data_IF_700796999041
#
_entry.id   IF_700796999041
#
_cell.length_a   1.000
_cell.length_b   1.000
_cell.length_c   1.000
_cell.angle_alpha   90.00
_cell.angle_beta   90.00
_cell.angle_gamma   90.00
#
_symmetry.space_group_name_H-M   'P 1'
#
loop_
_entity.id
_entity.type
_entity.pdbx_description
1 polymer ?
#
# COMPACT_ATOMS: atom_id res chain seq x y z
N UNK A 1 -4.54 41.55 72.99
CA UNK A 1 -4.98 39.93 71.97
C UNK A 1 -4.58 39.61 71.24
N UNK A 2 -4.00 38.49 71.25
CA UNK A 2 -3.33 37.34 70.84
C UNK A 2 -4.35 36.48 69.83
N UNK A 3 -4.39 36.56 68.44
CA UNK A 3 -4.58 35.65 67.47
C UNK A 3 -3.95 34.84 66.98
N UNK A 4 -4.05 33.24 68.09
CA UNK A 4 -3.45 32.11 67.03
C UNK A 4 -4.75 32.12 65.74
N UNK A 5 -3.81 31.84 65.05
CA UNK A 5 -4.45 30.76 63.98
C UNK A 5 -3.48 29.65 63.79
N UNK A 6 -3.70 28.42 64.24
CA UNK A 6 -3.17 27.23 64.16
C UNK A 6 -2.51 26.82 62.37
N UNK A 7 -1.50 26.46 62.25
CA UNK A 7 -0.97 25.28 61.92
C UNK A 7 -1.60 24.38 61.08
N UNK A 8 -0.87 24.68 59.61
CA UNK A 8 -0.16 23.43 58.58
C UNK A 8 -1.39 22.75 58.62
N UNK A 9 -1.95 21.84 57.46
CA UNK A 9 -2.53 21.00 57.02
C UNK A 9 -2.30 20.89 55.58
N UNK A 10 -2.02 20.09 55.14
CA UNK A 10 -1.90 19.16 53.63
C UNK A 10 -1.95 19.52 51.95
N UNK A 11 -1.37 20.47 52.24
CA UNK A 11 -0.74 21.10 50.32
C UNK A 11 0.48 20.68 49.72
N UNK A 12 0.98 19.81 50.76
CA UNK A 12 2.73 19.48 50.51
C UNK A 12 2.10 18.19 49.69
N UNK A 13 1.45 17.03 50.13
CA UNK A 13 1.45 15.64 49.17
C UNK A 13 1.27 15.64 47.80
N UNK A 14 0.02 16.68 47.23
CA UNK A 14 -0.41 17.18 45.87
C UNK A 14 0.21 17.23 45.25
N UNK A 15 1.34 18.44 45.53
CA UNK A 15 1.97 18.64 44.77
C UNK A 15 3.37 17.67 44.43
N UNK A 16 4.21 16.95 45.49
CA UNK A 16 4.78 15.79 45.45
C UNK A 16 4.27 14.85 44.59
N UNK A 17 2.85 14.22 44.60
CA UNK A 17 1.91 13.53 43.70
C UNK A 17 2.43 13.70 42.43
N UNK A 18 1.98 14.88 42.09
CA UNK A 18 2.03 15.85 40.62
C UNK A 18 3.04 16.02 40.12
N UNK A 19 4.80 15.94 40.56
CA UNK A 19 5.95 16.18 40.70
C UNK A 19 6.24 14.62 40.41
N UNK A 20 5.90 13.39 40.95
CA UNK A 20 6.30 12.38 40.60
C UNK A 20 5.35 11.62 39.31
N UNK A 21 4.35 12.30 39.02
CA UNK A 21 3.39 11.77 38.14
C UNK A 21 3.96 12.09 36.57
N UNK A 22 4.75 13.46 36.31
CA UNK A 22 5.34 14.38 36.11
C UNK A 22 6.82 13.86 35.29
N UNK A 23 7.54 12.99 36.46
CA UNK A 23 8.52 12.09 35.88
C UNK A 23 8.55 10.79 35.35
N UNK A 24 7.31 9.85 35.89
CA UNK A 24 6.80 8.77 35.41
C UNK A 24 6.13 8.86 33.80
N UNK A 25 5.90 10.39 33.72
CA UNK A 25 5.35 10.36 32.33
C UNK A 25 6.06 10.29 31.07
N UNK A 26 7.30 11.68 31.86
CA UNK A 26 8.69 11.75 30.54
C UNK A 26 9.22 10.56 30.75
N UNK A 27 9.62 9.74 31.66
CA UNK A 27 10.04 7.94 31.28
C UNK A 27 9.18 7.58 30.28
N UNK A 28 8.30 7.39 30.22
CA UNK A 28 7.87 6.38 29.31
C UNK A 28 7.28 7.26 27.90
N UNK A 29 6.84 8.65 27.91
CA UNK A 29 7.30 9.31 26.92
C UNK A 29 8.89 9.50 25.80
N UNK A 30 9.40 9.23 26.45
CA UNK A 30 11.15 8.81 25.90
C UNK A 30 10.68 7.49 25.20
N UNK A 31 10.34 6.56 26.26
CA UNK A 31 10.38 4.90 25.88
C UNK A 31 9.50 4.84 24.48
N UNK A 32 8.03 5.64 24.61
CA UNK A 32 7.38 5.64 23.10
C UNK A 32 8.37 6.15 21.97
N UNK A 33 9.00 7.49 22.36
CA UNK A 33 9.61 8.13 21.33
C UNK A 33 10.65 7.31 20.82
N UNK A 34 11.42 6.67 21.01
CA UNK A 34 12.39 5.68 21.53
C UNK A 34 11.67 4.66 20.27
N UNK A 35 10.69 4.18 20.54
CA UNK A 35 10.37 2.94 20.00
C UNK A 35 9.62 3.33 18.43
N UNK A 36 9.22 4.60 18.45
CA UNK A 36 8.74 5.41 17.31
C UNK A 36 9.74 5.59 16.53
N UNK A 37 11.39 5.96 17.03
CA UNK A 37 12.21 6.19 15.95
C UNK A 37 13.22 4.71 15.37
N UNK A 38 12.96 3.56 16.60
CA UNK A 38 13.61 2.22 15.93
C UNK A 38 12.56 1.77 14.98
N UNK A 39 11.25 2.19 15.33
CA UNK A 39 10.08 1.70 14.23
C UNK A 39 10.28 2.09 12.80
N UNK A 40 10.82 3.34 12.80
CA UNK A 40 10.44 4.02 11.36
C UNK A 40 12.50 3.55 10.69
N UNK A 41 13.16 3.37 11.80
CA UNK A 41 14.49 2.97 11.44
C UNK A 41 14.37 1.52 10.51
N UNK A 42 13.96 0.86 11.37
CA UNK A 42 13.64 -0.38 10.82
C UNK A 42 12.51 -0.52 9.49
N UNK A 43 11.64 0.15 9.25
CA UNK A 43 10.76 0.50 8.18
C UNK A 43 11.65 1.06 7.36
N UNK A 44 11.99 2.02 7.40
CA UNK A 44 13.00 2.65 6.15
C UNK A 44 13.61 1.43 5.63
N UNK A 45 14.99 0.88 6.56
CA UNK A 45 15.42 -0.40 6.20
C UNK A 45 15.06 -1.23 5.22
N UNK A 46 13.86 -1.81 5.50
CA UNK A 46 12.34 -2.61 5.24
C UNK A 46 12.49 -2.00 3.44
N UNK A 47 11.96 -1.15 3.38
CA UNK A 47 11.59 -0.36 2.20
C UNK A 47 12.69 -0.31 1.11
N UNK A 48 14.11 0.06 1.43
CA UNK A 48 15.04 0.01 0.74
C UNK A 48 15.29 -1.45 0.19
N UNK A 49 15.21 -2.19 1.35
CA UNK A 49 15.92 -3.64 0.79
C UNK A 49 14.50 -4.98 0.06
N UNK A 50 13.36 -3.88 0.28
CA UNK A 50 12.16 -4.77 -0.87
C UNK A 50 11.50 -3.97 -2.21
N UNK A 51 12.50 -2.60 -2.44
CA UNK A 51 12.15 -2.54 -4.06
C UNK A 51 13.54 -3.36 -4.96
N UNK A 52 13.09 -4.61 -4.65
CA UNK A 52 14.06 -5.58 -5.79
C UNK A 52 12.86 -5.57 -6.90
N UNK A 53 13.65 -5.40 -8.24
CA UNK A 53 12.99 -5.47 -9.53
C UNK A 53 12.52 -7.06 -9.77
N UNK A 54 11.36 -7.45 -9.65
CA UNK A 54 11.05 -8.95 -10.10
C UNK A 54 12.14 -9.78 -11.21
N UNK A 55 13.19 -8.85 -12.13
CA UNK A 55 13.87 -9.59 -12.98
C UNK A 55 14.91 -10.06 -11.98
N UNK A 56 15.62 -9.45 -11.23
CA UNK A 56 17.19 -9.88 -10.10
C UNK A 56 16.41 -11.23 -9.17
N UNK A 57 15.29 -11.57 -9.15
CA UNK A 57 15.32 -13.06 -8.30
C UNK A 57 15.40 -14.26 -9.05
N UNK A 58 14.94 -13.71 -10.72
CA UNK A 58 15.37 -14.98 -11.55
C UNK A 58 17.24 -15.28 -11.64
N UNK A 59 17.44 -14.31 -10.98
CA UNK A 59 19.50 -14.60 -11.14
C UNK A 59 20.01 -14.95 -10.16
N UNK A 60 19.54 -15.16 -9.08
CA UNK A 60 20.22 -15.55 -7.63
C UNK A 60 20.38 -16.49 -7.41
N UNK A 61 20.97 -17.56 -6.30
CA UNK A 61 21.35 -18.35 -6.43
C UNK A 61 20.33 -19.00 -5.08
N UNK A 62 19.37 -19.94 -5.07
CA UNK A 62 18.78 -20.97 -4.34
C UNK A 62 18.89 -20.39 -3.04
N UNK A 63 19.83 -20.93 -2.65
CA UNK A 63 20.55 -20.28 -0.81
C UNK A 63 20.74 -18.73 -1.07
N UNK A 64 20.62 -18.22 -1.68
CA UNK A 64 21.59 -16.87 -1.36
C UNK A 64 19.68 -16.06 -1.32
N UNK A 65 18.53 -16.58 -1.97
CA UNK A 65 17.74 -16.25 -2.20
C UNK A 65 16.55 -16.84 -0.71
N UNK A 66 16.45 -17.44 -0.16
CA UNK A 66 15.94 -18.21 1.22
C UNK A 66 16.95 -17.38 2.65
N UNK A 67 18.27 -16.89 2.03
CA UNK A 67 18.84 -16.00 3.63
C UNK A 67 18.22 -14.88 3.18
N UNK A 68 18.26 -14.25 1.92
CA UNK A 68 17.58 -12.78 1.71
C UNK A 68 16.04 -12.85 2.62
N UNK A 69 15.21 -13.90 2.42
CA UNK A 69 13.76 -14.18 2.61
C UNK A 69 13.93 -14.59 4.32
N UNK A 70 14.45 -15.27 4.53
CA UNK A 70 14.41 -15.15 6.01
C UNK A 70 15.00 -14.21 6.81
N UNK A 71 16.18 -13.17 6.46
CA UNK A 71 16.59 -11.72 7.23
C UNK A 71 15.46 -10.86 6.79
N UNK A 72 14.40 -10.69 5.87
CA UNK A 72 13.12 -9.81 5.60
C UNK A 72 12.09 -10.67 6.32
N UNK A 73 12.12 -11.48 6.89
CA UNK A 73 11.09 -12.18 7.77
C UNK A 73 11.23 -11.82 9.73
N UNK A 74 12.67 -11.69 9.98
CA UNK A 74 13.35 -11.68 11.07
C UNK A 74 13.01 -9.79 11.40
N UNK A 75 13.21 -8.79 10.08
CA UNK A 75 13.21 -7.59 10.43
C UNK A 75 11.33 -7.15 10.17
N UNK A 76 10.54 -7.55 9.54
CA UNK A 76 9.25 -7.89 10.11
C UNK A 76 8.99 -8.27 11.32
N UNK A 77 9.50 -9.49 11.56
CA UNK A 77 8.74 -10.21 13.51
C UNK A 77 9.69 -8.60 14.29
N UNK A 78 10.73 -8.04 13.86
CA UNK A 78 11.36 -6.99 14.85
C UNK A 78 10.34 -5.56 14.84
N UNK A 79 9.64 -5.16 13.24
CA UNK A 79 8.52 -4.28 13.52
C UNK A 79 7.45 -4.43 14.10
N UNK A 80 6.88 -6.07 14.13
CA UNK A 80 5.66 -6.78 14.95
C UNK A 80 6.12 -6.45 16.24
N UNK A 81 7.26 -6.81 16.92
CA UNK A 81 7.50 -6.58 18.63
C UNK A 81 7.42 -5.37 18.98
N UNK A 82 8.35 -3.88 17.92
CA UNK A 82 8.34 -2.80 18.29
C UNK A 82 6.82 -2.71 18.06
N UNK A 83 5.85 -2.77 17.53
CA UNK A 83 4.33 -2.29 17.50
C UNK A 83 3.58 -2.59 18.69
N UNK A 84 3.98 -3.96 19.34
CA UNK A 84 3.39 -4.71 20.10
C UNK A 84 3.90 -4.18 21.49
N UNK A 85 4.70 -3.79 21.97
CA UNK A 85 5.45 -3.12 22.84
C UNK A 85 5.30 -1.32 22.87
N UNK A 86 5.23 -0.90 21.92
CA UNK A 86 4.98 0.56 21.88
C UNK A 86 3.55 0.79 22.15
N UNK A 87 2.19 -0.29 21.91
CA UNK A 87 1.03 -0.32 22.33
C UNK A 87 1.06 -0.44 23.46
N UNK A 88 1.24 -1.38 24.26
CA UNK A 88 1.53 -2.03 25.48
C UNK A 88 1.85 -0.85 26.59
N UNK A 89 2.98 0.17 26.01
CA UNK A 89 3.58 1.04 26.67
C UNK A 89 2.27 2.08 26.91
N UNK A 90 1.62 2.71 25.98
CA UNK A 90 0.80 3.28 25.74
C UNK A 90 -0.47 3.21 26.15
N UNK A 91 -0.98 1.90 26.33
CA UNK A 91 -2.49 1.50 26.88
C UNK A 91 -1.78 1.93 28.51
N UNK A 92 -0.45 1.12 29.22
CA UNK A 92 -0.38 1.52 30.42
C UNK A 92 -0.27 3.20 31.02
N UNK A 93 0.44 4.15 29.91
CA UNK A 93 -0.06 5.73 30.47
C UNK A 93 -1.44 5.67 29.96
N UNK A 94 -2.11 5.44 28.96
CA UNK A 94 -3.74 5.77 29.16
C UNK A 94 -4.28 5.44 30.74
N UNK A 95 -3.95 4.57 30.95
CA UNK A 95 -4.57 3.88 32.74
C UNK A 95 -3.98 5.08 33.36
N UNK A 96 -2.80 5.44 33.39
CA UNK A 96 -2.22 5.80 34.50
C UNK A 96 -2.36 7.44 34.66
N UNK A 97 -2.70 7.78 33.35
CA UNK A 97 -2.38 9.51 33.12
C UNK A 97 -3.82 10.35 32.41
N UNK A 98 -4.80 9.41 32.18
CA UNK A 98 -6.19 9.43 31.97
C UNK A 98 -6.65 10.48 32.69
N UNK A 99 -6.41 11.43 33.87
CA UNK A 99 -7.19 12.36 34.47
C UNK A 99 -6.74 13.41 34.11
N UNK A 100 -5.12 13.60 33.88
CA UNK A 100 -4.79 14.73 33.11
C UNK A 100 -4.89 15.24 31.36
N UNK A 101 -5.91 16.11 30.85
CA UNK A 101 -6.37 16.31 29.46
C UNK A 101 -5.18 16.35 29.05
N UNK A 102 -3.62 16.97 28.82
CA UNK A 102 -3.15 17.29 28.38
C UNK A 102 -2.17 16.24 27.65
N UNK A 103 -1.68 15.50 28.84
CA UNK A 103 -1.41 14.15 28.77
C UNK A 103 -2.29 13.13 27.88
N UNK A 104 -3.38 12.75 28.28
CA UNK A 104 -4.33 12.20 27.78
C UNK A 104 -4.52 12.50 26.19
N UNK A 105 -4.62 13.95 25.22
CA UNK A 105 -4.57 14.44 24.45
C UNK A 105 -3.12 13.75 23.50
N UNK A 106 -1.77 14.18 24.49
CA UNK A 106 -0.37 13.68 23.73
C UNK A 106 -0.58 11.89 23.54
N UNK A 107 -1.31 11.23 24.50
CA UNK A 107 -1.27 9.52 24.18
C UNK A 107 -2.00 9.51 23.03
N UNK A 108 -3.33 10.10 23.04
CA UNK A 108 -4.46 10.07 21.74
C UNK A 108 -3.29 9.91 20.54
N UNK A 109 -2.53 11.37 20.34
CA UNK A 109 -1.99 11.51 19.08
C UNK A 109 -0.69 9.97 18.95
N UNK A 110 0.16 9.64 20.11
CA UNK A 110 0.98 8.74 19.91
C UNK A 110 -0.17 7.28 19.41
N UNK A 111 -1.67 6.96 19.85
CA UNK A 111 -2.05 5.68 19.57
C UNK A 111 -2.32 6.37 17.93
N UNK A 112 -2.74 7.40 17.58
CA UNK A 112 -2.77 7.58 16.08
C UNK A 112 -1.39 7.41 15.31
N UNK A 113 -0.70 7.63 15.53
CA UNK A 113 0.51 7.41 14.86
C UNK A 113 0.93 6.08 14.83
N UNK A 114 0.31 5.14 16.33
CA UNK A 114 0.80 3.55 16.19
C UNK A 114 0.00 2.78 15.06
N UNK A 115 -1.24 3.35 14.84
CA UNK A 115 -2.30 3.12 14.11
C UNK A 115 -1.58 3.04 12.62
N UNK A 116 -1.15 4.39 12.27
CA UNK A 116 -0.56 3.99 11.05
C UNK A 116 0.97 3.36 11.09
N UNK A 117 1.51 3.22 12.10
CA UNK A 117 2.64 1.82 11.72
C UNK A 117 1.56 0.78 11.70
N UNK A 118 1.01 0.60 11.92
CA UNK A 118 0.01 -0.49 11.77
C UNK A 118 -0.10 -1.09 10.33
N UNK A 119 -0.71 -0.17 10.07
CA UNK A 119 -0.68 -0.28 8.07
C UNK A 119 0.16 -0.23 7.52
N UNK A 120 1.54 0.45 7.66
CA UNK A 120 2.98 0.02 7.59
C UNK A 120 3.12 -1.08 7.33
N UNK A 121 3.00 -1.35 8.36
CA UNK A 121 3.78 -3.04 9.22
C UNK A 121 2.55 -4.09 7.79
N UNK A 122 1.72 -4.18 8.01
CA UNK A 122 0.51 -4.87 7.36
C UNK A 122 0.34 -4.62 5.29
N UNK A 123 1.23 -3.14 5.30
CA UNK A 123 1.83 -3.65 3.78
C UNK A 123 2.88 -4.08 3.54
N UNK A 124 4.09 -4.23 4.22
CA UNK A 124 5.14 -4.96 4.42
C UNK A 124 5.41 -6.33 4.20
N UNK A 125 4.30 -7.10 5.48
CA UNK A 125 3.76 -8.42 5.52
C UNK A 125 3.45 -8.53 3.65
N UNK A 126 2.23 -8.05 3.50
CA UNK A 126 1.99 -8.44 1.90
C UNK A 126 2.55 -7.94 1.20
N UNK A 127 3.98 -7.54 0.81
CA UNK A 127 4.92 -7.86 0.12
C UNK A 127 5.95 -8.99 0.42
N UNK A 128 6.12 -9.07 1.53
CA UNK A 128 7.18 -10.47 2.03
C UNK A 128 6.35 -11.76 1.50
N UNK A 129 4.46 -11.61 1.98
CA UNK A 129 3.83 -12.95 1.43
C UNK A 129 3.82 -12.79 -0.21
N UNK A 130 3.66 -11.91 -0.50
CA UNK A 130 4.10 -11.92 -2.54
C UNK A 130 5.73 -12.20 -2.66
N UNK A 131 6.82 -11.96 -2.04
CA UNK A 131 7.96 -12.98 -2.15
C UNK A 131 8.09 -14.22 -2.11
N UNK A 132 7.71 -14.60 -0.71
CA UNK A 132 7.29 -15.88 -0.22
C UNK A 132 6.96 -17.14 -0.94
N UNK A 133 5.65 -16.48 -1.87
CA UNK A 133 4.76 -17.17 -2.41
C UNK A 133 5.27 -17.46 -3.90
N UNK A 134 6.18 -16.06 -4.71
CA UNK A 134 6.66 -16.02 -5.67
C UNK A 134 7.94 -17.22 -5.57
N UNK A 135 8.49 -17.06 -4.34
CA UNK A 135 9.78 -18.17 -4.26
C UNK A 135 9.35 -19.62 -4.13
N UNK A 136 8.36 -19.70 -3.87
CA UNK A 136 7.66 -21.08 -3.63
C UNK A 136 6.87 -21.80 -4.90
N UNK A 137 6.64 -20.83 -5.82
CA UNK A 137 6.21 -20.97 -7.47
C UNK A 137 7.68 -21.27 -8.03
N UNK A 138 8.67 -20.71 -7.98
CA UNK A 138 10.03 -20.99 -8.82
C UNK A 138 10.50 -22.48 -8.03
N UNK A 139 10.49 -22.73 -7.13
CA UNK A 139 10.54 -24.37 -6.80
C UNK A 139 9.99 -24.72 -6.94
N UNK A 140 8.79 -24.77 -7.21
CA UNK A 140 7.77 -26.09 -8.03
C UNK A 140 8.09 -26.20 -8.99
N UNK A 141 8.10 -24.92 -10.05
CA UNK A 141 8.71 -24.72 -11.26
C UNK A 141 9.90 -25.94 -11.20
N UNK A 142 11.25 -25.07 -10.96
CA UNK A 142 12.92 -26.29 -10.80
C UNK A 142 12.32 -27.14 -11.00
N UNK A 143 11.74 -27.70 -9.87
CA UNK A 143 11.61 -29.38 -9.24
C UNK A 143 10.63 -29.89 -10.46
N UNK A 144 9.71 -29.71 -11.28
CA UNK A 144 9.39 -30.17 -12.29
C UNK A 144 10.23 -30.19 -13.93
N UNK A 145 10.91 -29.23 -13.62
CA UNK A 145 12.52 -29.81 -14.80
C UNK A 145 13.25 -30.35 -14.39
N UNK A 146 13.37 -31.18 -12.94
CA UNK A 146 14.63 -31.88 -13.11
C UNK A 146 13.99 -32.81 -12.85
N UNK A 147 13.02 -32.97 -13.12
CA UNK A 147 12.66 -34.81 -13.21
C UNK A 147 13.54 -36.05 -14.73
N UNK A 148 14.18 -36.45 -13.75
CA UNK A 148 15.07 -37.12 -15.41
C UNK A 148 14.13 -38.11 -15.58
N UNK A 149 13.82 -38.55 -16.68
CA UNK A 149 13.54 -39.62 -17.65
C UNK A 149 14.46 -40.31 -17.39
N UNK A 150 13.58 -41.66 -16.04
CA UNK A 150 14.11 -42.72 -16.08
C UNK A 150 13.45 -43.68 -17.09
N UNK A 151 13.61 -43.92 -18.17
CA UNK A 151 13.50 -45.05 -19.11
C UNK A 151 14.80 -45.84 -18.94
N UNK A 152 14.77 -47.14 -18.31
CA UNK A 152 15.97 -47.86 -18.63
C UNK A 152 14.92 -49.30 -18.62
N UNK A 153 14.51 -50.10 -19.68
CA UNK A 153 14.28 -50.91 -19.42
C UNK A 153 14.72 -52.00 -18.86
N UNK A 154 14.09 -53.26 -18.34
CA UNK A 154 14.99 -55.09 -18.61
C UNK A 154 14.00 -56.00 -18.37
N UNK A 155 13.85 -56.94 -19.37
CA UNK A 155 13.51 -58.22 -18.77
C UNK A 155 12.01 -58.35 -19.24
N UNK A 156 11.80 -59.53 -20.57
CA UNK A 156 10.95 -60.41 -20.63
C UNK A 156 10.51 -61.43 -19.45
N UNK A 157 8.98 -61.33 -19.80
CA UNK A 157 8.30 -62.71 -18.99
C UNK A 157 7.05 -62.17 -18.22
N UNK A 158 6.34 -61.04 -18.40
CA UNK A 158 5.11 -60.82 -17.42
C UNK A 158 3.78 -60.28 -18.60
N UNK A 159 3.49 -60.52 -19.86
CA UNK A 159 3.00 -60.14 -20.79
C UNK A 159 1.48 -60.01 -20.26
N UNK A 160 0.49 -60.34 -19.52
CA UNK A 160 -0.48 -60.27 -19.52
C UNK A 160 -1.14 -59.27 -18.23
N UNK A 161 -0.29 -59.49 -17.14
CA UNK A 161 0.15 -58.76 -16.07
C UNK A 161 0.41 -57.24 -16.43
N UNK A 162 1.73 -56.93 -17.02
CA UNK A 162 1.90 -55.83 -18.11
C UNK A 162 0.97 -54.88 -18.49
N UNK A 163 -0.11 -55.58 -19.52
CA UNK A 163 -0.88 -54.97 -20.43
C UNK A 163 -1.62 -54.23 -19.79
N UNK A 164 -2.33 -54.68 -18.17
CA UNK A 164 -3.02 -53.41 -17.64
C UNK A 164 -2.29 -52.38 -16.83
N UNK A 165 -1.01 -53.30 -15.91
CA UNK A 165 -0.25 -52.04 -15.76
C UNK A 165 0.41 -51.00 -16.32
N UNK A 166 0.78 -51.20 -17.90
CA UNK A 166 0.99 -50.63 -18.79
C UNK A 166 -0.21 -49.73 -19.12
N UNK A 167 -1.29 -50.00 -19.29
CA UNK A 167 -2.78 -49.26 -19.48
C UNK A 167 -2.53 -48.19 -17.83
N UNK A 168 -2.51 -48.54 -17.06
CA UNK A 168 -2.98 -47.65 -15.62
C UNK A 168 -1.52 -46.48 -15.40
N UNK A 169 -0.24 -46.70 -16.23
CA UNK A 169 1.24 -46.45 -16.32
C UNK A 169 0.66 -45.24 -17.44
N UNK A 170 0.11 -45.84 -19.14
CA UNK A 170 -0.18 -44.63 -19.66
C UNK A 170 -1.31 -43.82 -19.35
N UNK A 171 -2.45 -44.36 -18.27
CA UNK A 171 -3.89 -43.37 -17.99
C UNK A 171 -2.76 -42.67 -16.94
N UNK A 172 -1.62 -43.05 -16.19
CA UNK A 172 -1.25 -41.70 -15.53
C UNK A 172 0.06 -40.75 -16.29
N UNK A 173 0.24 -41.56 -17.28
CA UNK A 173 1.15 -40.59 -17.72
C UNK A 173 0.44 -39.11 -18.38
N UNK A 174 -1.26 -39.94 -19.13
CA UNK A 174 -1.94 -38.95 -19.74
C UNK A 174 -2.26 -38.24 -18.68
N UNK A 175 -3.14 -38.22 -17.66
CA UNK A 175 -2.94 -37.60 -16.39
C UNK A 175 -1.99 -36.32 -16.13
N UNK A 176 -0.95 -36.86 -15.54
CA UNK A 176 0.49 -36.13 -15.65
C UNK A 176 0.45 -34.71 -16.72
N UNK A 177 0.12 -34.97 -17.79
CA UNK A 177 0.06 -34.39 -19.20
C UNK A 177 -0.95 -33.60 -19.03
N UNK A 178 -2.47 -33.75 -18.23
CA UNK A 178 -3.73 -33.08 -18.45
C UNK A 178 -3.53 -32.16 -17.27
N UNK A 179 -2.59 -32.54 -15.99
CA UNK A 179 -2.26 -31.94 -15.08
C UNK A 179 -1.21 -30.60 -15.60
N UNK A 180 0.01 -31.22 -16.21
CA UNK A 180 0.60 -29.73 -16.30
C UNK A 180 0.53 -29.03 -17.77
N UNK A 181 -0.47 -29.47 -18.29
CA UNK A 181 -1.77 -28.78 -19.18
C UNK A 181 -2.63 -27.52 -18.51
N UNK A 182 -2.72 -28.53 -17.33
CA UNK A 182 -4.12 -27.92 -16.41
C UNK A 182 -3.18 -26.34 -15.75
N UNK A 183 -1.99 -26.80 -15.42
CA UNK A 183 -1.22 -25.72 -14.96
C UNK A 183 -0.79 -24.35 -15.56
N UNK A 184 -0.24 -24.95 -16.96
CA UNK A 184 -0.32 -24.12 -18.16
C UNK A 184 -1.41 -23.01 -18.33
N UNK A 185 -2.53 -23.48 -18.09
CA UNK A 185 -3.55 -22.97 -18.27
C UNK A 185 -3.98 -21.98 -17.44
N UNK A 186 -3.60 -22.60 -15.95
CA UNK A 186 -3.75 -21.49 -14.49
C UNK A 186 -2.75 -20.63 -14.85
N UNK A 187 -1.51 -21.03 -14.94
CA UNK A 187 -0.45 -19.84 -15.42
C UNK A 187 -0.87 -18.48 -16.70
N UNK A 188 -1.42 -18.91 -17.60
CA UNK A 188 -2.24 -17.99 -18.82
C UNK A 188 -3.15 -17.17 -18.07
N UNK A 189 -4.15 -18.13 -17.41
CA UNK A 189 -5.09 -17.70 -16.90
C UNK A 189 -4.84 -16.17 -15.97
N UNK A 190 -3.67 -16.95 -15.24
CA UNK A 190 -2.80 -16.04 -14.19
C UNK A 190 -2.71 -14.45 -14.70
N UNK A 191 -1.43 -15.13 -15.77
CA UNK A 191 -1.11 -13.94 -16.54
C UNK A 191 -2.35 -13.06 -17.08
N UNK A 192 -3.22 -13.18 -17.67
CA UNK A 192 -4.40 -12.69 -18.67
C UNK A 192 -4.80 -12.21 -17.36
N UNK A 193 -5.70 -12.24 -16.09
CA UNK A 193 -6.29 -11.34 -15.11
C UNK A 193 -4.93 -10.20 -14.91
N UNK A 194 -3.78 -10.60 -14.90
CA UNK A 194 -2.70 -9.14 -14.18
C UNK A 194 -2.98 -8.53 -15.03
N UNK A 195 -3.10 -8.60 -16.55
CA UNK A 195 -2.95 -7.88 -17.83
C UNK A 195 -4.30 -7.08 -18.26
N UNK A 196 -5.36 -7.77 -17.54
CA UNK A 196 -6.51 -6.98 -17.56
C UNK A 196 -6.95 -6.04 -16.42
N UNK A 197 -6.56 -6.01 -15.43
CA UNK A 197 -6.31 -5.53 -14.50
C UNK A 197 -5.57 -4.16 -14.76
N UNK A 198 -4.34 -4.45 -15.01
CA UNK A 198 -3.21 -3.67 -15.82
C UNK A 198 -4.65 -2.31 -16.97
N UNK A 199 -5.22 -2.97 -17.75
CA UNK A 199 -6.04 -2.33 -18.95
C UNK A 199 -6.85 -1.97 -17.84
N UNK A 200 -7.47 -2.29 -16.94
CA UNK A 200 -8.23 -1.55 -16.57
C UNK A 200 -7.87 0.02 -15.60
N UNK A 201 -6.13 -0.22 -15.19
CA UNK A 201 -6.21 0.95 -14.36
C UNK A 201 -5.75 1.61 -15.63
N UNK A 202 -5.38 1.42 -16.70
CA UNK A 202 -5.16 2.37 -17.79
C UNK A 202 -6.45 3.21 -18.26
N UNK A 203 -7.45 2.17 -18.45
CA UNK A 203 -9.22 3.07 -18.99
C UNK A 203 -9.24 3.87 -17.45
N UNK A 204 -9.02 3.22 -16.40
CA UNK A 204 -9.81 4.42 -15.40
C UNK A 204 -8.63 6.15 -15.43
N UNK A 205 -7.38 5.68 -15.60
CA UNK A 205 -6.73 7.47 -15.85
C UNK A 205 -7.43 7.61 -16.77
N UNK A 206 -7.27 7.34 -18.12
CA UNK A 206 -7.99 7.97 -19.20
C UNK A 206 -9.55 8.59 -18.99
N UNK A 207 -10.01 8.11 -18.22
CA UNK A 207 -11.56 8.92 -17.58
C UNK A 207 -11.12 9.60 -17.13
N UNK A 208 -10.21 10.14 -16.31
CA UNK A 208 -10.21 11.21 -15.39
C UNK A 208 -9.54 12.16 -15.92
N UNK A 209 -8.68 11.74 -16.84
CA UNK A 209 -8.09 12.79 -18.45
C UNK A 209 -9.47 13.13 -18.86
N UNK A 210 -10.03 12.37 -19.72
CA UNK A 210 -11.61 13.20 -20.23
C UNK A 210 -12.07 13.97 -19.27
N UNK A 211 -12.58 13.52 -18.28
CA UNK A 211 -13.01 14.47 -16.83
C UNK A 211 -12.37 15.86 -16.69
N UNK A 212 -11.29 15.74 -16.58
CA UNK A 212 -11.09 16.91 -16.16
C UNK A 212 -10.76 17.75 -17.69
N UNK A 213 -11.33 17.32 -18.79
CA UNK A 213 -11.32 18.40 -20.28
C UNK A 213 -12.73 18.69 -20.02
N UNK A 214 -13.30 17.61 -19.69
CA UNK A 214 -15.06 17.74 -19.09
C UNK A 214 -15.17 19.23 -18.56
N UNK A 215 -14.41 19.04 -17.70
CA UNK A 215 -14.79 20.05 -16.08
C UNK A 215 -14.09 22.20 -17.37
N UNK A 216 -12.75 21.72 -18.14
CA UNK A 216 -13.27 22.57 -19.12
C UNK A 216 -13.68 23.74 -19.84
N UNK A 217 -14.91 22.44 -20.77
CA UNK A 217 -15.52 22.70 -21.80
C UNK A 217 -16.67 23.89 -21.69
N UNK A 218 -16.99 23.73 -20.31
CA UNK A 218 -17.85 25.19 -20.15
C UNK A 218 -17.37 26.48 -19.79
N UNK A 219 -15.68 26.56 -19.71
CA UNK A 219 -14.85 27.82 -19.94
C UNK A 219 -14.96 28.17 -21.07
N UNK A 220 -14.37 27.23 -21.95
CA UNK A 220 -14.38 27.90 -23.21
C UNK A 220 -15.71 27.75 -23.89
N UNK A 221 -16.96 27.06 -23.62
CA UNK A 221 -18.01 28.09 -23.81
C UNK A 221 -18.41 28.78 -23.75
N UNK A 222 -18.47 28.98 -22.37
CA UNK A 222 -18.36 30.93 -21.74
C UNK A 222 -17.60 31.99 -22.52
N UNK A 223 -16.11 31.63 -22.72
CA UNK A 223 -15.42 32.39 -23.72
C UNK A 223 -15.68 32.60 -25.06
N UNK A 224 -15.93 31.63 -25.43
CA UNK A 224 -16.27 31.99 -27.30
C UNK A 224 -18.08 32.63 -27.04
N UNK A 225 -19.02 32.42 -26.21
CA UNK A 225 -19.95 33.52 -25.95
C UNK A 225 -19.69 34.81 -26.01
N UNK A 226 -18.79 34.98 -25.30
CA UNK A 226 -17.98 36.67 -25.11
C UNK A 226 -17.63 37.00 -26.41
N UNK A 227 -16.33 36.36 -27.03
CA UNK A 227 -16.23 37.08 -28.26
C UNK A 227 -17.38 36.89 -29.36
N UNK A 228 -18.46 36.03 -29.17
CA UNK A 228 -19.53 36.12 -30.37
C UNK A 228 -20.41 37.44 -30.07
N UNK A 229 -20.40 38.21 -28.77
CA UNK A 229 -21.18 38.86 -28.20
C UNK A 229 -20.69 40.27 -28.39
N UNK A 230 -18.81 40.06 -28.59
CA UNK A 230 -18.33 41.56 -28.85
C UNK A 230 -18.11 41.51 -30.27
N UNK A 231 -18.46 40.49 -30.95
CA UNK A 231 -18.52 41.09 -32.66
C UNK A 231 -19.65 41.36 -33.37
N UNK A 232 -20.85 40.41 -32.76
CA UNK A 232 -22.03 40.95 -32.65
C UNK A 232 -22.19 42.81 -32.59
N UNK A 233 -21.68 42.97 -31.26
CA UNK A 233 -21.59 44.66 -30.75
C UNK A 233 -21.03 45.37 -31.72
N UNK A 234 -19.67 45.15 -32.25
CA UNK A 234 -19.14 45.48 -33.15
C UNK A 234 -19.67 46.01 -34.26
N UNK A 235 -20.67 44.29 -35.11
CA UNK A 235 -21.14 44.50 -36.15
C UNK A 235 -22.18 45.85 -35.87
N UNK A 236 -22.98 45.98 -35.05
CA UNK A 236 -24.36 46.66 -34.75
C UNK A 236 -23.71 48.05 -35.10
N UNK A 237 -22.46 48.19 -34.26
CA UNK A 237 -21.83 50.19 -34.38
C UNK A 237 -21.32 49.88 -35.68
N UNK A 238 -21.20 49.31 -36.55
CA UNK A 238 -21.00 49.66 -37.64
C UNK A 238 -21.97 49.93 -38.86
N UNK A 239 -22.99 48.86 -38.73
CA UNK A 239 -24.04 49.13 -39.14
C UNK A 239 -25.22 50.51 -39.04
N UNK A 240 -25.35 50.91 -37.45
CA UNK A 240 -25.43 52.19 -37.33
C UNK A 240 -24.70 53.30 -38.02
N UNK A 241 -23.59 53.06 -37.65
CA UNK A 241 -22.68 54.44 -38.62
C UNK A 241 -23.05 54.60 -40.02
N UNK A 242 -23.15 53.73 -40.59
CA UNK A 242 -23.54 53.18 -42.10
C UNK A 242 -24.63 53.70 -42.05
N UNK A 243 -26.08 53.51 -41.82
CA UNK A 243 -27.31 53.78 -41.44
C UNK A 243 -27.12 55.33 -41.16
N UNK A 244 -26.70 56.01 -40.36
CA UNK A 244 -26.63 57.80 -39.91
C UNK A 244 -25.69 58.07 -41.36
N UNK A 245 -24.47 58.02 -41.69
CA UNK A 245 -23.89 58.50 -42.56
C UNK A 245 -25.21 58.37 -44.22
N UNK A 246 -25.81 57.84 -44.37
CA UNK A 246 -26.69 57.38 -45.56
C UNK A 246 -27.60 58.49 -45.15
N UNK A 247 -28.68 58.34 -43.48
CA UNK A 247 -29.54 59.60 -43.21
C UNK A 247 -28.72 60.80 -43.53
N UNK A 248 -27.70 61.31 -42.73
CA UNK A 248 -26.60 62.54 -43.14
C UNK A 248 -27.07 62.79 -45.03
N UNK A 249 -26.77 61.98 -45.27
CA UNK A 249 -26.32 62.22 -46.77
C UNK A 249 -28.04 62.39 -47.49
N UNK A 250 -28.58 61.86 -47.00
CA UNK A 250 -30.35 62.09 -47.79
C UNK A 250 -30.70 63.47 -47.39
N UNK A 251 -30.59 63.85 -45.85
CA UNK A 251 -30.88 65.19 -45.46
C UNK A 251 -30.22 66.79 -45.96
N UNK A 252 -29.06 66.48 -46.34
CA UNK A 252 -27.87 67.21 -46.72
C UNK A 252 -28.25 67.41 -48.68
N UNK A 253 -28.95 66.69 -49.13
CA UNK A 253 -29.46 66.60 -50.58
C UNK A 253 -30.80 67.35 -51.07
#
# INVERSE_FOLDING_TARGET
MKKNYNVINNDDEDDVYKYNEGIRYREYKKTIKNIQINFEQVLSDCKDNFNYNENDLYKKKENELNEIIFDKKKKVEQLENLHKEGIQNLQIMQNYFSHNKTYALEISRYLSIFDKFKIQLQSVRATLDKICMYNNILYKQKRNSLAPHFNKEDGSNINNHINKINHVFKERSALEYSLSELDNILSIGNQTNIKLRLQNSYIVNQIKKINFINTHIPQIKKILKKIKTYNLKKTIILAIVIALCIFVFFMFR
#
